data_IF_953023634286
#
_entry.id   IF_953023634286
#
_cell.length_a   1.000
_cell.length_b   1.000
_cell.length_c   1.000
_cell.angle_alpha   90.00
_cell.angle_beta   90.00
_cell.angle_gamma   90.00
#
_symmetry.space_group_name_H-M   'P 1'
#
loop_
_entity.id
_entity.type
_entity.pdbx_description
1 polymer ?
#
# COMPACT_ATOMS: atom_id res chain seq x y z
N UNK A 1 -17.95 29.02 4.36
CA UNK A 1 -16.60 29.85 4.01
C UNK A 1 -16.01 27.95 4.90
N UNK A 2 -15.16 27.67 3.66
CA UNK A 2 -14.04 26.37 4.32
C UNK A 2 -12.80 26.46 4.45
N UNK A 3 -12.38 26.03 4.94
CA UNK A 3 -10.80 25.74 5.09
C UNK A 3 -10.70 24.72 4.41
N UNK A 4 -8.94 25.53 3.59
CA UNK A 4 -8.22 24.05 2.74
C UNK A 4 -7.11 24.11 3.63
N UNK A 5 -6.42 22.74 3.39
CA UNK A 5 -5.15 22.04 4.32
C UNK A 5 -4.57 21.57 3.19
N UNK A 6 -3.59 21.85 2.72
CA UNK A 6 -2.87 21.16 1.98
C UNK A 6 -1.92 20.65 3.05
N UNK A 7 -0.66 19.56 2.33
CA UNK A 7 -0.08 18.82 2.86
C UNK A 7 0.83 18.26 2.45
N UNK A 8 1.72 17.66 2.76
CA UNK A 8 3.35 16.21 1.92
C UNK A 8 3.51 15.76 2.88
N UNK A 9 3.49 14.71 2.59
CA UNK A 9 4.19 13.42 3.68
C UNK A 9 5.51 12.64 3.36
N UNK A 10 6.51 12.96 3.42
CA UNK A 10 7.55 11.86 2.94
C UNK A 10 8.38 11.33 4.14
N UNK A 11 8.44 9.37 3.55
CA UNK A 11 9.06 8.68 4.37
C UNK A 11 9.88 7.76 3.79
N UNK A 12 10.36 7.01 4.70
CA UNK A 12 11.26 5.92 4.42
C UNK A 12 10.93 5.21 5.56
N UNK A 13 10.28 3.57 4.61
CA UNK A 13 9.75 2.47 5.17
C UNK A 13 10.47 1.23 5.24
N UNK A 14 10.72 0.74 6.32
CA UNK A 14 11.11 -0.89 6.56
C UNK A 14 10.23 -2.22 7.05
N UNK A 15 10.14 -3.26 6.37
CA UNK A 15 9.88 -4.10 6.29
C UNK A 15 10.41 -4.81 7.26
N UNK A 16 9.53 -5.39 8.64
CA UNK A 16 10.50 -6.02 9.90
C UNK A 16 10.48 -7.79 9.42
N UNK A 17 9.57 -7.92 9.21
CA UNK A 17 9.07 -9.49 8.48
C UNK A 17 9.81 -9.88 6.95
N UNK A 18 10.58 -10.75 7.09
CA UNK A 18 10.72 -11.37 5.73
C UNK A 18 9.53 -12.35 5.09
N UNK A 19 8.68 -12.22 4.39
CA UNK A 19 7.77 -13.81 3.59
C UNK A 19 8.06 -14.18 2.40
N UNK A 20 9.15 -14.73 2.05
CA UNK A 20 9.79 -15.43 1.56
C UNK A 20 9.14 -16.83 1.53
N UNK A 21 7.63 -16.63 1.39
CA UNK A 21 6.93 -17.83 1.83
C UNK A 21 7.44 -18.88 1.01
N UNK A 22 7.78 -20.45 1.08
CA UNK A 22 8.29 -21.40 0.24
C UNK A 22 7.04 -21.75 0.15
N UNK A 23 6.53 -22.13 -1.16
CA UNK A 23 4.92 -22.62 -1.84
C UNK A 23 5.44 -23.84 -2.36
N UNK A 24 4.93 -24.81 -1.16
CA UNK A 24 4.56 -26.30 -1.70
C UNK A 24 3.76 -26.80 -2.51
N UNK A 25 3.49 -27.05 -3.79
CA UNK A 25 2.86 -27.81 -4.45
C UNK A 25 2.69 -29.30 -4.44
N UNK A 26 1.40 -29.58 -4.58
CA UNK A 26 1.05 -31.70 -4.50
C UNK A 26 0.30 -31.87 -4.93
N UNK A 27 0.45 -32.97 -6.12
CA UNK A 27 -0.51 -32.95 -7.31
C UNK A 27 -1.56 -33.68 -6.37
N UNK A 28 -2.93 -33.69 -6.55
CA UNK A 28 -3.85 -34.08 -5.85
C UNK A 28 -3.78 -35.75 -6.61
N UNK A 29 -3.01 -36.20 -7.47
CA UNK A 29 -3.54 -37.68 -8.14
C UNK A 29 -1.80 -38.35 -8.11
N UNK A 30 -1.37 -37.76 -7.37
CA UNK A 30 0.07 -38.18 -7.48
C UNK A 30 0.43 -39.26 -6.28
N UNK A 31 0.18 -41.26 -6.48
CA UNK A 31 0.54 -41.60 -5.62
C UNK A 31 1.91 -42.05 -4.60
N UNK A 32 2.73 -41.11 -4.99
CA UNK A 32 4.24 -41.05 -4.55
C UNK A 32 4.23 -39.71 -3.54
N UNK A 33 2.99 -39.40 -3.91
CA UNK A 33 3.34 -37.88 -2.79
C UNK A 33 4.64 -36.88 -2.71
N UNK A 34 5.00 -36.64 -4.31
CA UNK A 34 6.02 -35.84 -4.36
C UNK A 34 5.84 -34.81 -4.09
N UNK A 35 6.58 -33.84 -3.64
CA UNK A 35 6.36 -32.31 -2.75
C UNK A 35 7.02 -31.61 -3.98
N UNK A 36 6.98 -30.54 -4.89
CA UNK A 36 7.53 -29.39 -5.28
C UNK A 36 7.48 -28.20 -4.59
N UNK A 37 8.59 -27.70 -3.92
CA UNK A 37 9.01 -26.30 -3.53
C UNK A 37 9.21 -25.62 -4.51
N UNK A 38 8.41 -24.20 -4.47
CA UNK A 38 8.93 -23.35 -5.26
C UNK A 38 9.55 -22.23 -3.91
N UNK A 39 10.56 -21.42 -4.04
CA UNK A 39 11.25 -20.64 -3.35
C UNK A 39 10.31 -19.20 -3.77
N UNK A 40 9.63 -18.47 -2.74
CA UNK A 40 9.28 -16.97 -3.31
C UNK A 40 10.39 -16.13 -3.68
N UNK A 41 10.49 -15.19 -4.48
CA UNK A 41 10.78 -14.17 -4.17
C UNK A 41 11.17 -13.28 -3.21
N UNK A 42 12.26 -13.10 -2.44
CA UNK A 42 11.62 -12.03 -1.37
C UNK A 42 11.21 -10.96 -1.79
N UNK A 43 10.63 -9.97 -0.92
CA UNK A 43 9.82 -8.60 -1.09
C UNK A 43 10.67 -7.56 -0.86
N UNK A 44 11.13 -6.55 -1.13
CA UNK A 44 11.55 -5.63 -0.97
C UNK A 44 11.25 -4.94 0.25
N UNK A 45 12.20 -5.36 1.30
CA UNK A 45 11.96 -4.61 2.95
C UNK A 45 12.70 -3.42 2.52
N UNK A 46 12.77 -2.28 1.73
CA UNK A 46 12.81 -1.05 2.07
C UNK A 46 11.87 -0.58 1.03
N UNK A 47 11.85 0.77 1.13
CA UNK A 47 11.31 1.89 0.24
C UNK A 47 10.82 3.05 0.59
N UNK A 48 10.98 4.34 -0.20
CA UNK A 48 10.45 5.52 -0.37
C UNK A 48 9.31 5.99 -0.07
N UNK A 49 8.68 6.47 0.65
CA UNK A 49 6.83 7.13 0.08
C UNK A 49 6.94 8.78 -0.15
N UNK A 50 6.34 9.14 -1.16
CA UNK A 50 5.55 10.40 -0.73
C UNK A 50 3.95 10.59 -1.35
N UNK A 51 3.38 11.40 -0.05
CA UNK A 51 2.31 11.81 -0.70
C UNK A 51 1.65 13.44 -0.66
N UNK A 52 0.65 13.34 -1.29
CA UNK A 52 0.43 15.08 -1.65
C UNK A 52 -1.04 14.63 -0.96
N UNK A 53 -1.58 15.81 -0.10
CA UNK A 53 -3.22 15.25 0.08
C UNK A 53 -3.47 16.85 0.44
N UNK A 54 -4.85 16.85 -0.09
CA UNK A 54 -5.69 18.14 -0.11
C UNK A 54 -6.74 18.40 1.06
N UNK A 55 -7.02 18.68 2.29
CA UNK A 55 -8.08 18.30 2.76
C UNK A 55 -8.90 19.68 2.90
N UNK A 56 -10.26 19.44 2.80
CA UNK A 56 -11.31 20.64 2.61
C UNK A 56 -11.91 20.79 3.77
N UNK A 57 -12.87 21.53 4.78
CA UNK A 57 -13.56 21.80 5.84
C UNK A 57 -15.05 22.12 5.09
N UNK A 58 -16.10 22.02 4.85
CA UNK A 58 -16.91 23.01 4.41
C UNK A 58 -17.95 23.11 5.68
N UNK A 59 -18.79 24.14 5.44
CA UNK A 59 -19.52 24.52 6.03
C UNK A 59 -20.63 23.49 6.71
N UNK A 60 -21.71 23.50 7.55
CA UNK A 60 -22.62 22.32 7.75
C UNK A 60 -21.82 20.82 8.19
N UNK A 61 -20.50 20.54 8.72
CA UNK A 61 -20.65 19.29 9.07
C UNK A 61 -20.01 18.50 7.74
N UNK A 62 -20.09 19.33 6.90
CA UNK A 62 -19.07 18.56 5.47
C UNK A 62 -17.33 18.71 5.26
N UNK A 63 -16.61 17.30 5.06
CA UNK A 63 -15.20 17.45 4.85
C UNK A 63 -14.96 16.15 3.96
N UNK A 64 -13.90 16.72 3.36
CA UNK A 64 -13.72 15.46 2.11
C UNK A 64 -12.19 15.95 2.13
N UNK A 65 -11.39 14.90 1.02
CA UNK A 65 -9.92 14.56 0.69
C UNK A 65 -9.57 14.35 -0.26
N UNK A 66 -8.80 14.52 -0.94
CA UNK A 66 -8.22 14.18 -2.06
C UNK A 66 -6.45 13.87 -1.84
N UNK A 67 -5.67 12.73 -1.85
CA UNK A 67 -4.37 12.44 -1.98
C UNK A 67 -4.12 11.67 -3.22
N UNK A 68 -2.87 12.27 -3.40
CA UNK A 68 -1.76 11.66 -4.58
C UNK A 68 -0.74 11.17 -3.69
N UNK A 69 -0.52 9.41 -3.54
CA UNK A 69 0.68 8.33 -3.01
C UNK A 69 1.44 8.00 -3.77
N UNK A 70 2.70 8.19 -4.03
CA UNK A 70 3.90 7.09 -4.59
C UNK A 70 4.62 6.53 -4.09
N UNK A 71 4.91 5.21 -4.14
CA UNK A 71 6.60 4.81 -3.48
C UNK A 71 7.79 4.60 -4.88
N UNK A 72 8.82 4.65 -4.12
CA UNK A 72 9.77 5.10 -5.02
C UNK A 72 11.39 4.16 -4.24
N UNK A 73 12.38 3.93 -4.85
CA UNK A 73 13.15 2.85 -4.30
C UNK A 73 12.91 1.57 -4.06
N UNK A 74 12.00 0.96 -5.17
CA UNK A 74 11.38 -0.44 -4.89
C UNK A 74 11.85 -1.25 -6.16
N UNK A 75 12.23 -2.47 -6.23
CA UNK A 75 12.64 -3.38 -7.26
C UNK A 75 11.99 -3.39 -8.17
N UNK A 76 10.36 -4.00 -7.46
CA UNK A 76 9.75 -4.82 -7.96
C UNK A 76 8.69 -4.05 -8.65
N UNK A 77 7.96 -2.83 -7.58
CA UNK A 77 6.53 -2.28 -7.94
C UNK A 77 6.53 -0.51 -8.09
N UNK A 78 6.47 -0.14 -8.78
CA UNK A 78 6.17 1.40 -9.09
C UNK A 78 4.30 1.58 -8.56
N UNK A 79 3.78 1.21 -7.63
CA UNK A 79 2.60 1.93 -7.17
C UNK A 79 2.16 3.17 -6.87
N UNK A 80 0.91 3.57 -7.83
CA UNK A 80 0.61 4.45 -7.55
C UNK A 80 -0.73 5.15 -6.79
N UNK A 81 -1.10 5.74 -6.15
CA UNK A 81 -2.48 5.38 -5.17
C UNK A 81 -2.87 6.75 -5.66
N UNK A 82 -4.04 7.17 -5.63
CA UNK A 82 -4.90 8.01 -5.71
C UNK A 82 -6.71 8.00 -4.84
N UNK A 83 -6.09 8.20 -3.94
CA UNK A 83 -7.18 8.24 -2.89
C UNK A 83 -8.26 9.42 -2.32
N UNK A 84 -9.09 9.53 -2.28
CA UNK A 84 -10.41 10.33 -2.38
C UNK A 84 -11.58 9.89 -0.96
N UNK A 85 -12.35 10.58 -0.12
CA UNK A 85 -12.65 10.46 0.95
C UNK A 85 -13.76 11.48 1.01
N UNK A 86 -14.91 11.24 1.47
CA UNK A 86 -15.81 12.51 1.65
C UNK A 86 -16.44 11.80 3.27
N UNK A 87 -17.02 13.46 4.16
CA UNK A 87 -17.56 12.76 5.60
C UNK A 87 -18.41 13.89 5.87
N UNK A 88 -19.96 13.20 6.25
CA UNK A 88 -21.00 14.08 7.17
C UNK A 88 -21.28 13.85 8.30
N UNK A 89 -20.94 15.05 8.87
CA UNK A 89 -21.52 15.10 10.26
C UNK A 89 -22.89 15.57 10.48
N UNK A 90 -23.80 14.71 10.84
CA UNK A 90 -25.55 15.07 11.15
C UNK A 90 -25.62 15.47 12.52
#
# INVERSE_FOLDING_TARGET
>A
WGVWQPSLQLGWRHALTDSAERTTIRFVDDPLEYAVGFDAQPDDRNWGEFAVTSTFTFTHGHSGFIEYRQRFAHDFLEERVLSLGWRIEL
#
